data_IF_219493003027
#
_entry.id   IF_219493003027
#
_cell.length_a   1.000
_cell.length_b   1.000
_cell.length_c   1.000
_cell.angle_alpha   90.00
_cell.angle_beta   90.00
_cell.angle_gamma   90.00
#
_symmetry.space_group_name_H-M   'P 1'
#
loop_
_entity.id
_entity.type
_entity.pdbx_description
1 polymer ?
#
# COMPACT_ATOMS: atom_id res chain seq x y z
N UNK A 1 4.67 -3.82 10.74
CA UNK A 1 5.76 -2.77 10.73
C UNK A 1 5.04 -1.54 11.98
N UNK A 2 4.51 -2.05 12.53
CA UNK A 2 4.38 -0.65 13.88
C UNK A 2 4.87 -1.22 15.06
N UNK A 3 5.54 -2.41 15.52
CA UNK A 3 6.13 -2.19 16.01
C UNK A 3 7.67 -1.42 16.65
N UNK A 4 8.44 -0.70 15.82
CA UNK A 4 9.56 0.20 15.95
C UNK A 4 9.03 1.62 15.84
N UNK A 5 7.99 1.62 16.08
CA UNK A 5 7.18 3.71 16.52
C UNK A 5 7.63 3.92 17.59
N UNK A 6 7.71 3.00 18.51
CA UNK A 6 7.82 3.07 19.91
C UNK A 6 9.46 3.13 20.84
N UNK A 7 10.39 3.45 20.53
CA UNK A 7 11.81 3.67 20.84
C UNK A 7 12.08 5.14 20.75
N UNK A 8 11.68 6.39 21.35
CA UNK A 8 12.27 7.76 21.16
C UNK A 8 13.25 7.74 22.62
N UNK A 9 14.54 6.95 22.62
CA UNK A 9 15.59 7.72 23.27
C UNK A 9 17.22 6.20 22.94
N UNK A 10 17.87 7.02 22.06
CA UNK A 10 19.23 7.21 21.67
C UNK A 10 19.59 8.11 22.21
N UNK A 11 19.68 8.61 23.25
CA UNK A 11 20.06 10.05 23.86
C UNK A 11 21.91 9.80 24.07
N UNK A 12 22.70 9.24 23.08
CA UNK A 12 23.71 9.46 23.01
C UNK A 12 24.37 11.07 23.11
N UNK A 13 24.67 11.57 23.87
CA UNK A 13 25.27 13.70 24.30
C UNK A 13 25.18 14.09 22.38
N UNK A 14 24.80 15.11 22.35
CA UNK A 14 24.93 16.01 21.39
C UNK A 14 24.86 15.87 20.06
N UNK A 15 23.81 16.53 19.06
CA UNK A 15 23.77 16.80 17.99
C UNK A 15 22.95 16.20 17.84
N UNK A 16 21.46 16.45 17.49
CA UNK A 16 20.02 16.07 16.78
C UNK A 16 20.96 15.59 14.82
N UNK A 17 21.61 14.34 15.07
CA UNK A 17 21.78 13.99 13.84
C UNK A 17 20.76 13.01 13.94
N UNK A 18 19.74 12.95 12.73
CA UNK A 18 19.15 11.74 12.00
C UNK A 18 20.05 10.57 12.40
N UNK A 19 19.39 9.71 13.08
CA UNK A 19 20.18 7.85 13.08
C UNK A 19 20.20 7.54 11.58
N UNK A 20 21.32 7.79 10.93
CA UNK A 20 20.78 6.91 9.58
C UNK A 20 21.32 5.79 9.82
N UNK A 21 20.56 4.76 9.36
CA UNK A 21 21.14 3.57 9.06
C UNK A 21 21.68 3.21 7.89
N UNK A 22 22.39 2.37 8.14
CA UNK A 22 23.40 1.93 6.53
C UNK A 22 22.96 0.62 6.25
N UNK A 23 22.21 -0.10 6.80
CA UNK A 23 21.88 -1.78 6.67
C UNK A 23 22.68 -2.65 7.15
N UNK A 24 22.07 -3.58 7.22
CA UNK A 24 23.26 -4.69 7.82
C UNK A 24 24.44 -5.54 6.89
N UNK A 25 23.99 -4.67 5.76
CA UNK A 25 25.28 -5.13 4.40
C UNK A 25 26.61 -4.84 5.05
N UNK A 26 26.59 -3.15 5.58
CA UNK A 26 27.58 -2.30 5.72
C UNK A 26 28.19 -2.92 7.29
N UNK A 27 27.74 -3.22 8.27
CA UNK A 27 27.28 -3.53 9.72
C UNK A 27 28.08 -4.73 9.63
N UNK A 28 27.87 -5.98 9.14
CA UNK A 28 28.46 -7.00 8.72
C UNK A 28 29.60 -6.70 8.29
N UNK A 29 30.24 -5.83 7.48
CA UNK A 29 31.72 -5.63 6.89
C UNK A 29 32.04 -5.32 7.59
N UNK A 30 31.81 -4.46 8.78
CA UNK A 30 32.57 -3.35 9.42
C UNK A 30 33.42 -4.97 10.82
N UNK A 31 32.91 -6.24 10.93
CA UNK A 31 33.10 -6.72 11.84
C UNK A 31 34.71 -7.03 11.99
N UNK A 32 35.17 -6.73 12.89
CA UNK A 32 36.43 -6.88 13.17
C UNK A 32 37.05 -7.78 13.98
N UNK A 33 36.54 -9.18 14.35
CA UNK A 33 36.34 -10.50 14.39
C UNK A 33 35.34 -10.97 15.73
N UNK A 34 34.70 -12.15 15.22
CA UNK A 34 34.03 -12.57 16.32
C UNK A 34 33.92 -14.22 16.95
N UNK A 35 33.69 -14.48 18.64
CA UNK A 35 33.60 -15.22 19.15
C UNK A 35 32.66 -16.09 18.42
N UNK A 36 33.30 -17.38 18.74
CA UNK A 36 32.59 -18.62 18.54
C UNK A 36 32.37 -19.35 20.03
N UNK A 37 31.00 -19.43 20.17
CA UNK A 37 30.71 -20.59 21.63
C UNK A 37 29.97 -21.50 21.03
N UNK A 38 30.06 -22.86 21.30
CA UNK A 38 29.20 -24.01 21.24
C UNK A 38 28.47 -24.50 21.87
N UNK A 39 26.76 -24.31 21.87
CA UNK A 39 25.96 -24.13 23.13
C UNK A 39 25.27 -25.50 22.50
N UNK A 40 24.76 -26.54 23.91
CA UNK A 40 23.70 -27.41 23.61
C UNK A 40 22.48 -26.84 23.96
N UNK A 41 21.96 -28.17 23.09
CA UNK A 41 20.30 -27.98 22.93
C UNK A 41 19.47 -28.28 24.42
N UNK A 42 18.81 -27.08 24.81
CA UNK A 42 17.86 -27.16 25.64
C UNK A 42 17.25 -28.10 25.94
N UNK A 43 17.30 -29.30 27.20
CA UNK A 43 16.30 -30.43 27.20
C UNK A 43 16.44 -31.42 26.12
N UNK A 44 18.15 -31.26 25.82
CA UNK A 44 17.89 -32.78 25.05
C UNK A 44 19.62 -33.30 26.15
N UNK A 45 19.37 -35.04 26.52
CA UNK A 45 20.24 -35.65 27.42
C UNK A 45 21.56 -35.24 27.17
N UNK A 46 21.84 -35.18 25.61
CA UNK A 46 22.99 -35.35 24.77
C UNK A 46 23.90 -33.93 24.09
N UNK A 47 25.22 -33.86 24.53
CA UNK A 47 26.14 -32.66 24.13
C UNK A 47 25.96 -32.78 22.36
N UNK A 48 25.54 -31.84 21.40
CA UNK A 48 25.69 -31.60 20.65
C UNK A 48 25.82 -30.11 20.68
N UNK A 49 26.81 -30.15 20.06
CA UNK A 49 27.43 -29.06 20.28
C UNK A 49 27.79 -28.09 18.94
N UNK A 50 26.48 -27.27 18.87
CA UNK A 50 26.35 -26.15 17.62
C UNK A 50 27.31 -24.92 17.75
N UNK A 51 27.75 -24.72 16.77
CA UNK A 51 28.64 -23.48 16.89
C UNK A 51 27.23 -22.17 16.66
N UNK A 52 27.93 -21.21 17.77
CA UNK A 52 27.55 -19.78 17.32
C UNK A 52 28.15 -19.06 17.10
N UNK A 53 28.19 -17.80 16.86
CA UNK A 53 28.86 -16.83 16.25
C UNK A 53 28.19 -15.56 17.08
N UNK A 54 29.47 -14.91 17.73
CA UNK A 54 28.49 -13.41 18.26
C UNK A 54 30.02 -12.61 18.30
N UNK A 55 29.40 -11.63 17.89
CA UNK A 55 29.91 -9.73 18.17
C UNK A 55 28.85 -9.21 17.94
N UNK A 56 29.74 -7.71 18.36
CA UNK A 56 28.83 -6.23 18.51
C UNK A 56 28.01 -6.03 17.21
N UNK A 57 28.96 -6.46 16.12
CA UNK A 57 27.80 -6.33 14.83
C UNK A 57 26.93 -7.31 14.32
N UNK A 58 27.18 -7.98 14.78
CA UNK A 58 25.71 -9.59 14.69
C UNK A 58 24.76 -9.27 15.69
N UNK A 59 25.13 -9.06 16.69
CA UNK A 59 24.27 -8.45 18.26
C UNK A 59 23.13 -7.08 17.81
N UNK A 60 23.84 -6.22 16.87
CA UNK A 60 23.07 -5.09 16.47
C UNK A 60 22.22 -5.84 15.07
N UNK A 61 23.00 -6.50 14.60
CA UNK A 61 22.27 -6.56 13.03
C UNK A 61 20.72 -7.69 13.28
N UNK A 62 21.36 -8.89 14.97
CA UNK A 62 19.95 -9.28 15.61
C UNK A 62 18.57 -8.02 16.13
N UNK A 63 19.52 -7.15 16.47
CA UNK A 63 18.36 -6.31 17.02
C UNK A 63 17.45 -5.54 16.26
N UNK A 64 18.41 -5.64 14.89
CA UNK A 64 17.57 -4.67 13.82
C UNK A 64 16.35 -5.86 13.11
N UNK A 65 16.53 -6.88 13.63
CA UNK A 65 15.79 -7.99 12.81
C UNK A 65 14.30 -8.23 14.32
N UNK A 66 14.53 -7.56 15.03
CA UNK A 66 13.76 -7.53 15.99
C UNK A 66 14.15 -8.99 16.99
N UNK A 67 14.68 -9.51 17.30
CA UNK A 67 15.00 -10.68 17.90
C UNK A 67 15.70 -10.74 19.49
N UNK A 68 16.41 -9.03 19.52
CA UNK A 68 17.43 -8.49 21.11
C UNK A 68 16.40 -7.49 21.25
N UNK A 69 15.97 -7.40 22.45
CA UNK A 69 15.34 -5.40 22.69
C UNK A 69 16.46 -4.85 23.52
N UNK A 70 17.29 -5.38 24.24
CA UNK A 70 18.46 -4.23 24.72
C UNK A 70 19.52 -5.43 25.67
N UNK A 71 20.69 -5.14 25.70
CA UNK A 71 21.64 -6.00 26.29
C UNK A 71 22.85 -7.04 25.35
N UNK A 72 23.45 -7.78 25.67
CA UNK A 72 24.50 -8.85 25.31
C UNK A 72 23.70 -10.21 25.55
N UNK A 73 22.74 -10.11 26.40
CA UNK A 73 22.21 -11.70 26.32
C UNK A 73 20.64 -11.45 25.42
N UNK A 74 20.53 -12.30 24.53
CA UNK A 74 19.81 -12.61 23.62
C UNK A 74 18.17 -13.12 24.35
N UNK A 75 17.90 -11.99 25.16
CA UNK A 75 16.16 -12.08 25.62
C UNK A 75 15.37 -12.41 24.47
N UNK A 76 15.26 -13.18 24.17
CA UNK A 76 14.15 -14.00 23.08
C UNK A 76 12.75 -13.70 23.28
N UNK A 77 12.74 -14.56 24.48
CA UNK A 77 11.85 -14.68 25.15
C UNK A 77 10.66 -13.31 25.35
N UNK A 78 10.83 -11.91 25.15
CA UNK A 78 9.95 -11.25 24.99
C UNK A 78 9.27 -10.92 23.57
N UNK A 79 10.49 -11.23 22.49
CA UNK A 79 9.87 -11.55 21.27
C UNK A 79 9.17 -12.59 21.27
N UNK A 80 9.47 -13.60 21.42
CA UNK A 80 8.59 -14.81 21.45
C UNK A 80 7.11 -14.75 21.92
N UNK A 81 7.02 -13.89 22.90
CA UNK A 81 5.54 -13.74 23.76
C UNK A 81 5.12 -12.40 23.11
N UNK A 82 5.68 -11.82 22.12
CA UNK A 82 5.11 -10.94 21.01
C UNK A 82 4.19 -11.51 19.91
N UNK A 83 4.81 -12.73 19.09
CA UNK A 83 4.77 -13.44 18.36
C UNK A 83 3.51 -14.49 18.47
N UNK A 84 3.61 -15.06 19.92
CA UNK A 84 2.62 -15.78 20.10
C UNK A 84 1.03 -14.80 20.32
N UNK A 85 1.38 -13.68 20.83
CA UNK A 85 0.07 -12.48 20.73
C UNK A 85 -0.31 -12.37 19.62
N UNK A 86 0.34 -12.06 18.81
CA UNK A 86 0.11 -11.54 17.14
C UNK A 86 -0.53 -13.22 16.25
N UNK A 87 -0.12 -14.34 17.31
CA UNK A 87 -0.75 -15.47 16.80
C UNK A 87 -0.46 -16.02 15.85
N UNK A 88 1.53 -15.39 15.59
CA UNK A 88 2.46 -16.04 14.73
C UNK A 88 3.22 -17.57 15.57
N UNK A 89 2.56 -18.61 15.32
CA UNK A 89 2.79 -20.20 15.89
C UNK A 89 4.13 -20.76 15.65
N UNK A 90 4.31 -20.50 14.34
CA UNK A 90 4.95 -21.34 13.36
C UNK A 90 5.98 -20.22 13.43
N UNK A 91 6.43 -18.96 13.32
CA UNK A 91 7.50 -18.53 13.64
C UNK A 91 8.26 -18.19 15.06
N UNK A 92 6.77 -18.16 15.96
CA UNK A 92 7.40 -17.99 17.82
C UNK A 92 8.07 -19.84 17.76
N UNK A 93 7.69 -21.00 17.23
CA UNK A 93 8.30 -22.25 17.31
C UNK A 93 9.98 -22.32 16.39
N UNK A 94 9.94 -21.31 15.36
CA UNK A 94 11.15 -21.87 14.57
C UNK A 94 11.89 -20.59 15.29
N UNK A 95 11.87 -19.77 15.85
CA UNK A 95 12.87 -18.83 16.42
C UNK A 95 13.21 -19.30 17.76
N UNK A 96 12.07 -20.06 18.38
CA UNK A 96 12.80 -20.95 19.89
C UNK A 96 13.45 -22.25 19.59
N UNK A 97 13.36 -22.47 18.18
CA UNK A 97 13.91 -23.76 17.84
C UNK A 97 15.95 -23.07 17.30
N UNK A 98 15.57 -22.18 16.73
CA UNK A 98 16.95 -21.67 16.58
C UNK A 98 17.33 -21.03 17.49
N UNK A 99 17.01 -20.93 18.99
CA UNK A 99 17.49 -20.53 19.74
C UNK A 99 18.40 -21.66 21.01
N UNK A 100 18.14 -23.04 19.98
CA UNK A 100 18.29 -24.05 20.66
C UNK A 100 17.27 -25.18 21.44
N UNK A 101 16.53 -23.71 21.92
CA UNK A 101 15.06 -24.54 22.84
C UNK A 101 13.67 -25.36 22.27
N UNK A 102 14.30 -26.55 21.97
CA UNK A 102 12.95 -27.82 21.67
C UNK A 102 12.16 -27.89 22.21
N UNK A 103 12.23 -27.53 24.10
CA UNK A 103 11.06 -27.67 24.77
C UNK A 103 10.21 -26.13 24.80
N UNK A 104 10.36 -24.77 24.88
CA UNK A 104 10.02 -24.07 24.34
C UNK A 104 9.34 -24.32 23.07
N UNK A 105 10.21 -24.50 22.16
CA UNK A 105 9.36 -24.41 20.58
C UNK A 105 7.89 -25.60 20.68
N UNK A 106 8.36 -26.88 21.13
CA UNK A 106 7.15 -27.35 21.46
C UNK A 106 6.13 -26.97 22.15
N UNK A 107 6.15 -26.24 23.42
CA UNK A 107 4.86 -25.75 24.16
C UNK A 107 4.44 -24.53 23.38
N UNK A 108 5.39 -23.70 22.44
CA UNK A 108 4.18 -23.44 21.65
C UNK A 108 3.55 -23.22 20.61
N UNK A 109 4.08 -24.65 20.10
CA UNK A 109 3.17 -25.25 18.91
C UNK A 109 1.84 -26.05 19.63
N UNK A 110 1.88 -26.53 21.03
CA UNK A 110 0.84 -27.19 21.80
C UNK A 110 0.21 -26.32 22.31
N UNK A 111 0.35 -24.60 22.57
CA UNK A 111 -0.31 -23.62 22.53
C UNK A 111 -1.03 -22.97 21.75
N UNK A 112 -0.44 -22.73 20.24
CA UNK A 112 -1.08 -22.81 18.58
C UNK A 112 -2.10 -23.88 18.63
N UNK A 113 -1.69 -25.06 18.37
CA UNK A 113 -3.04 -25.83 18.48
C UNK A 113 -4.38 -25.81 19.22
N UNK A 114 -4.30 -25.78 20.62
CA UNK A 114 -5.16 -25.60 21.53
C UNK A 114 -6.17 -23.82 21.64
N UNK A 115 -5.38 -22.80 20.49
CA UNK A 115 -6.34 -21.87 21.21
C UNK A 115 -7.53 -22.08 20.28
N UNK A 116 -8.07 -21.19 20.66
CA UNK A 116 -9.61 -21.13 19.67
C UNK A 116 -9.64 -20.95 18.43
N UNK A 117 -8.64 -20.44 17.40
CA UNK A 117 -8.37 -20.47 15.86
C UNK A 117 -7.01 -21.44 15.84
N UNK A 118 -6.69 -22.42 16.54
CA UNK A 118 -5.61 -23.56 16.46
C UNK A 118 -5.59 -24.17 15.37
N UNK A 119 -4.41 -24.32 14.51
CA UNK A 119 -4.29 -25.48 13.45
C UNK A 119 -3.79 -26.46 13.93
N UNK A 120 -4.13 -28.07 13.67
CA UNK A 120 -4.28 -29.13 14.00
C UNK A 120 -2.89 -29.38 13.66
N UNK A 121 -2.08 -29.49 12.68
CA UNK A 121 -1.30 -29.75 12.10
C UNK A 121 -0.09 -28.58 13.27
N UNK A 122 -0.12 -27.78 13.72
CA UNK A 122 0.96 -27.56 14.57
C UNK A 122 1.09 -29.12 16.01
N UNK A 123 -0.03 -29.18 16.38
CA UNK A 123 0.07 -30.76 16.62
C UNK A 123 0.96 -32.27 16.54
N UNK A 124 0.99 -31.97 15.09
CA UNK A 124 1.36 -32.98 14.20
C UNK A 124 3.16 -32.90 13.97
N UNK A 125 3.52 -31.26 13.54
CA UNK A 125 5.02 -30.95 13.78
C UNK A 125 5.51 -31.03 15.49
N UNK A 126 4.70 -30.63 16.32
CA UNK A 126 5.20 -30.95 17.79
C UNK A 126 5.47 -32.40 18.31
N UNK A 127 4.48 -33.45 17.73
CA UNK A 127 4.89 -34.97 18.16
C UNK A 127 6.46 -35.07 17.12
N UNK A 128 6.01 -34.74 16.24
CA UNK A 128 7.66 -34.98 15.48
C UNK A 128 8.74 -34.08 16.27
N UNK A 129 8.46 -33.13 16.41
CA UNK A 129 9.70 -32.53 17.29
C UNK A 129 9.84 -33.49 18.77
N UNK A 130 8.95 -33.54 19.14
CA UNK A 130 9.09 -34.90 20.94
C UNK A 130 9.51 -36.26 20.33
N UNK A 131 9.17 -36.38 19.16
CA UNK A 131 9.90 -38.00 18.65
C UNK A 131 11.21 -37.69 18.37
N UNK A 132 12.12 -36.60 17.96
CA UNK A 132 13.17 -36.43 17.44
C UNK A 132 14.34 -37.35 18.59
N UNK A 133 14.53 -38.19 18.10
CA UNK A 133 15.85 -38.71 18.54
C UNK A 133 16.94 -38.89 17.85
N UNK A 134 18.14 -38.74 18.81
CA UNK A 134 19.52 -38.79 17.91
C UNK A 134 20.40 -40.04 17.58
N UNK A 135 19.37 -40.88 16.91
CA UNK A 135 19.17 -42.21 16.12
C UNK A 135 20.65 -41.80 15.14
N UNK A 136 21.77 -42.78 14.48
CA UNK A 136 21.90 -42.14 13.79
C UNK A 136 21.47 -42.63 11.96
N UNK A 137 20.38 -43.08 12.30
CA UNK A 137 19.86 -43.59 11.04
C UNK A 137 18.70 -42.68 10.27
N UNK A 138 18.58 -41.37 11.09
CA UNK A 138 17.55 -40.01 11.05
C UNK A 138 18.17 -39.55 9.54
N UNK A 139 17.48 -39.64 9.07
CA UNK A 139 17.50 -38.49 7.89
C UNK A 139 17.79 -37.16 7.76
N UNK A 140 17.43 -36.78 8.46
CA UNK A 140 17.78 -35.17 9.23
C UNK A 140 19.14 -35.27 9.24
N UNK A 141 19.99 -35.77 9.53
CA UNK A 141 21.01 -35.40 9.63
C UNK A 141 22.38 -35.48 8.74
N UNK A 142 21.96 -35.34 7.48
CA UNK A 142 22.14 -34.42 6.38
C UNK A 142 22.71 -33.06 6.06
N UNK A 143 22.36 -32.60 7.16
CA UNK A 143 23.11 -31.12 7.51
C UNK A 143 24.25 -31.24 8.09
N UNK A 144 25.03 -31.12 6.93
CA UNK A 144 27.04 -31.32 7.43
C UNK A 144 26.96 -29.59 7.64
N UNK A 145 27.67 -29.52 8.88
CA UNK A 145 27.92 -28.77 9.33
C UNK A 145 28.73 -27.58 8.20
N UNK A 146 27.52 -25.81 7.65
CA UNK A 146 27.15 -25.45 6.83
C UNK A 146 26.15 -25.45 5.82
N UNK A 147 25.26 -26.86 5.83
CA UNK A 147 24.32 -26.81 5.03
C UNK A 147 23.15 -26.29 5.75
N UNK A 148 22.98 -25.12 5.40
CA UNK A 148 21.63 -24.68 5.99
C UNK A 148 21.06 -23.52 5.07
N UNK A 149 21.17 -24.03 4.02
CA UNK A 149 20.44 -23.31 2.51
C UNK A 149 19.21 -23.75 2.32
N UNK A 150 18.52 -25.14 3.40
CA UNK A 150 16.91 -25.21 3.78
C UNK A 150 16.33 -23.85 4.54
N UNK A 151 16.82 -23.33 5.08
CA UNK A 151 16.19 -22.19 5.92
C UNK A 151 16.49 -20.64 5.22
N UNK A 152 17.99 -20.23 5.38
CA UNK A 152 18.49 -19.48 4.52
C UNK A 152 18.14 -18.84 3.07
N UNK A 153 17.61 -20.31 2.15
CA UNK A 153 16.77 -19.77 0.99
C UNK A 153 15.48 -19.72 1.02
N UNK A 154 14.44 -20.56 2.16
CA UNK A 154 13.29 -20.58 2.02
C UNK A 154 12.48 -19.61 2.12
N UNK A 155 12.18 -19.37 1.12
CA UNK A 155 11.25 -17.84 0.43
C UNK A 155 10.00 -17.72 1.39
N UNK A 156 9.16 -18.53 1.67
CA UNK A 156 8.33 -18.67 3.38
C UNK A 156 9.05 -17.89 4.71
N UNK A 157 10.17 -17.59 4.53
CA UNK A 157 10.51 -17.40 5.41
C UNK A 157 11.13 -16.28 5.46
N UNK A 158 10.43 -15.16 6.50
CA UNK A 158 11.00 -13.80 6.33
C UNK A 158 12.28 -13.19 6.22
N UNK A 159 12.71 -12.27 5.16
CA UNK A 159 14.31 -11.77 5.57
C UNK A 159 14.81 -11.53 6.63
N UNK A 160 13.95 -10.73 7.90
CA UNK A 160 14.32 -10.42 9.13
C UNK A 160 14.98 -11.73 9.30
N UNK A 161 14.31 -12.93 9.43
CA UNK A 161 14.64 -14.08 10.22
C UNK A 161 15.43 -15.00 9.66
N UNK A 162 15.98 -14.54 8.49
CA UNK A 162 17.25 -15.88 7.63
C UNK A 162 18.57 -14.93 7.84
N UNK A 163 18.02 -13.50 8.01
CA UNK A 163 19.27 -12.71 8.63
C UNK A 163 19.39 -12.91 10.02
N UNK A 164 18.78 -12.87 10.53
CA UNK A 164 19.16 -13.35 12.29
C UNK A 164 19.62 -13.94 12.36
N UNK A 165 19.02 -15.50 11.38
CA UNK A 165 19.27 -17.57 11.69
C UNK A 165 20.93 -17.21 10.83
N UNK A 166 21.45 -15.99 10.06
CA UNK A 166 22.63 -16.63 9.69
C UNK A 166 22.90 -15.54 10.31
N UNK A 167 23.22 -14.59 11.09
CA UNK A 167 24.41 -13.67 12.30
C UNK A 167 24.31 -14.87 13.09
N UNK A 168 23.43 -15.82 13.96
CA UNK A 168 23.95 -16.49 14.38
C UNK A 168 24.68 -17.50 14.07
N UNK A 169 24.83 -18.26 12.84
CA UNK A 169 24.77 -19.63 12.90
C UNK A 169 26.16 -19.28 11.69
N UNK A 170 26.61 -18.58 10.77
CA UNK A 170 27.04 -18.73 9.55
C UNK A 170 28.45 -17.98 10.46
N UNK A 171 29.76 -18.50 9.33
CA UNK A 171 31.10 -17.79 9.71
C UNK A 171 31.25 -16.73 9.11
N UNK A 172 32.42 -16.55 9.61
CA UNK A 172 32.73 -14.79 9.26
C UNK A 172 32.85 -14.96 7.50
N UNK A 173 33.49 -16.08 7.27
CA UNK A 173 33.61 -15.68 5.80
C UNK A 173 31.98 -16.41 4.98
N UNK A 174 31.33 -17.14 5.47
CA UNK A 174 29.87 -17.09 5.15
C UNK A 174 28.88 -16.15 4.84
N UNK A 175 29.08 -15.59 6.51
CA UNK A 175 27.88 -14.63 6.63
C UNK A 175 27.76 -12.72 5.62
N UNK A 176 29.07 -12.40 5.25
CA UNK A 176 29.16 -11.24 4.25
C UNK A 176 28.99 -11.97 2.88
N UNK A 177 29.12 -13.35 2.78
CA UNK A 177 28.72 -13.50 0.87
C UNK A 177 27.27 -13.53 1.08
N UNK A 178 26.72 -14.24 1.75
CA UNK A 178 25.32 -14.46 2.19
C UNK A 178 24.87 -12.93 1.39
N UNK A 179 24.95 -12.28 2.70
CA UNK A 179 24.15 -10.80 3.18
C UNK A 179 24.46 -10.51 1.60
N UNK A 180 25.51 -10.34 0.81
CA UNK A 180 25.82 -9.81 -0.33
C UNK A 180 25.05 -10.49 -1.41
N UNK A 181 24.44 -11.80 -1.29
CA UNK A 181 24.03 -12.29 -2.44
C UNK A 181 22.40 -12.11 -2.08
N UNK A 182 22.02 -12.30 -0.64
CA UNK A 182 20.89 -11.92 -0.45
C UNK A 182 20.24 -10.48 -1.10
N UNK A 183 21.26 -9.30 -0.86
CA UNK A 183 21.00 -7.92 -1.03
C UNK A 183 20.66 -7.90 -2.25
N UNK A 184 21.38 -8.61 -2.95
CA UNK A 184 20.97 -8.65 -4.48
C UNK A 184 19.85 -9.45 -5.21
N UNK A 185 19.41 -10.54 -4.52
CA UNK A 185 18.48 -10.77 -5.38
C UNK A 185 17.06 -10.21 -4.38
N UNK A 186 17.11 -9.15 -3.25
CA UNK A 186 16.62 -8.01 -2.93
C UNK A 186 16.53 -7.15 -3.94
N UNK A 187 17.75 -6.72 -4.25
CA UNK A 187 17.63 -5.65 -5.49
C UNK A 187 16.83 -5.84 -6.94
N UNK A 188 17.33 -6.79 -7.10
CA UNK A 188 16.50 -7.60 -8.51
C UNK A 188 14.99 -7.63 -8.56
N UNK A 189 14.85 -8.54 -7.13
CA UNK A 189 13.14 -8.55 -7.40
C UNK A 189 12.60 -7.50 -6.76
N UNK A 190 13.37 -5.82 -6.85
CA UNK A 190 12.21 -4.56 -6.13
C UNK A 190 11.83 -4.74 -4.57
N UNK A 191 11.58 -5.76 -3.60
CA UNK A 191 11.44 -6.40 -2.78
C UNK A 191 11.79 -5.10 -1.56
N UNK A 192 11.15 -4.43 -1.25
CA UNK A 192 11.59 -3.34 -0.12
C UNK A 192 12.23 -4.14 1.67
N UNK A 193 11.47 -5.16 1.84
CA UNK A 193 12.45 -5.93 2.56
C UNK A 193 14.15 -5.91 2.71
N UNK A 194 14.41 -5.73 1.33
CA UNK A 194 15.77 -5.65 1.38
C UNK A 194 16.01 -4.08 2.09
N UNK A 195 15.08 -3.20 2.28
CA UNK A 195 16.06 -1.92 3.06
C UNK A 195 16.51 -2.37 4.28
N UNK A 196 16.24 -3.75 5.03
CA UNK A 196 17.06 -4.29 6.13
C UNK A 196 18.25 -4.44 5.60
N UNK A 197 18.79 -4.54 4.49
CA UNK A 197 20.07 -5.15 4.45
C UNK A 197 21.01 -3.62 3.98
N UNK A 198 20.21 -3.09 3.01
CA UNK A 198 20.97 -1.44 2.59
C UNK A 198 20.91 -0.40 3.20
N UNK A 199 19.88 -0.40 4.25
CA UNK A 199 19.47 0.81 4.69
C UNK A 199 18.82 2.10 3.84
N UNK A 200 18.79 3.30 4.03
CA UNK A 200 18.29 4.06 2.90
C UNK A 200 19.80 4.83 2.74
N UNK A 201 20.88 3.97 2.43
CA UNK A 201 21.54 4.28 1.57
C UNK A 201 22.23 4.51 0.01
N UNK A 202 23.46 4.64 -0.83
CA UNK A 202 23.22 4.49 -2.17
C UNK A 202 22.65 3.17 -2.61
N UNK A 203 23.22 1.96 -1.65
CA UNK A 203 22.36 1.20 -1.97
C UNK A 203 21.00 0.21 -2.19
N UNK A 204 20.16 1.39 -0.82
CA UNK A 204 19.02 1.18 -0.48
C UNK A 204 18.63 2.30 -1.81
N UNK A 205 19.07 3.26 -2.83
CA UNK A 205 18.47 3.84 -3.62
C UNK A 205 18.20 2.99 -4.39
N UNK A 206 19.61 1.87 -4.86
CA UNK A 206 19.71 1.10 -6.07
C UNK A 206 18.55 0.06 -5.72
N UNK A 207 17.99 -0.30 -4.89
CA UNK A 207 16.59 -0.91 -4.40
C UNK A 207 15.67 -0.16 -4.55
N UNK A 208 15.72 0.99 -4.54
CA UNK A 208 13.72 1.89 -4.55
C UNK A 208 14.01 2.17 -5.80
N UNK A 209 15.33 2.10 -6.91
CA UNK A 209 14.87 2.28 -8.47
C UNK A 209 14.55 0.74 -8.96
N UNK A 210 14.78 -0.20 -8.59
CA UNK A 210 14.31 -1.59 -9.13
C UNK A 210 12.65 -1.69 -8.33
N UNK A 211 12.20 -1.33 -7.27
CA UNK A 211 10.75 -0.90 -6.99
C UNK A 211 9.82 -0.21 -7.71
N UNK A 212 10.83 0.68 -8.17
CA UNK A 212 9.95 1.70 -8.91
C UNK A 212 9.71 1.20 -10.09
N UNK A 213 10.79 0.94 -10.90
CA UNK A 213 10.91 0.35 -11.98
C UNK A 213 9.86 -0.83 -12.05
N UNK A 214 9.65 -1.72 -11.08
CA UNK A 214 8.59 -2.83 -10.76
C UNK A 214 7.10 -2.41 -10.70
N UNK A 215 6.98 -1.10 -10.08
CA UNK A 215 5.46 -0.81 -9.47
C UNK A 215 4.99 0.39 -9.92
N UNK A 216 5.69 1.02 -10.16
CA UNK A 216 5.88 2.63 -10.74
C UNK A 216 5.15 3.42 -9.37
N UNK A 217 5.04 2.52 -8.10
CA UNK A 217 5.02 3.22 -6.60
C UNK A 217 6.14 4.49 -6.55
N UNK A 218 5.98 5.83 -7.27
CA UNK A 218 7.09 6.88 -7.04
C UNK A 218 6.61 7.70 -5.50
N UNK A 219 5.43 7.02 -5.17
CA UNK A 219 5.08 8.01 -3.72
C UNK A 219 5.61 7.06 -2.55
N UNK A 220 5.47 5.91 -2.06
CA UNK A 220 6.16 4.95 -1.66
C UNK A 220 8.26 5.55 -1.51
N UNK A 221 8.45 5.54 -2.53
CA UNK A 221 9.94 5.95 -3.19
C UNK A 221 10.34 7.04 -2.54
N UNK A 222 9.12 8.29 -2.93
CA UNK A 222 9.60 9.56 -2.30
C UNK A 222 9.53 9.88 -0.61
N UNK A 223 8.68 9.23 -0.04
CA UNK A 223 8.16 9.36 1.06
C UNK A 223 9.33 8.48 2.02
N UNK A 224 9.56 7.42 1.68
CA UNK A 224 10.86 7.18 2.21
C UNK A 224 12.00 7.66 2.15
N UNK A 225 12.41 8.34 1.25
CA UNK A 225 13.57 9.19 0.88
C UNK A 225 13.45 9.93 1.64
N UNK A 226 12.95 10.67 1.58
CA UNK A 226 12.55 12.10 2.39
C UNK A 226 12.52 12.01 3.71
N UNK A 227 11.91 11.05 4.23
CA UNK A 227 11.84 10.65 5.87
C UNK A 227 13.09 10.07 6.20
N UNK A 228 13.73 9.04 5.64
CA UNK A 228 14.90 8.35 6.71
C UNK A 228 16.21 8.36 5.59
N UNK A 229 16.68 9.29 4.55
CA UNK A 229 17.74 9.41 4.44
C UNK A 229 18.43 10.34 4.70
N UNK A 230 19.98 10.63 4.18
CA UNK A 230 20.87 11.55 4.79
C UNK A 230 20.35 12.50 3.77
N UNK A 231 20.92 13.98 3.98
CA UNK A 231 20.96 15.09 2.89
C UNK A 231 22.15 14.50 1.86
N UNK A 232 23.17 13.74 2.10
CA UNK A 232 24.09 13.19 0.48
C UNK A 232 22.81 12.53 -0.26
N UNK A 233 22.34 11.84 0.25
CA UNK A 233 21.49 10.26 -0.43
C UNK A 233 20.10 11.14 -0.94
N UNK A 234 20.06 12.46 -0.64
CA UNK A 234 19.00 13.19 -1.15
C UNK A 234 19.22 13.72 -2.46
N UNK A 235 20.42 14.19 -2.47
CA UNK A 235 20.85 15.17 -3.20
C UNK A 235 20.93 13.61 -4.94
N UNK A 236 21.20 12.48 -4.65
CA UNK A 236 20.71 11.14 -5.72
C UNK A 236 19.77 11.80 -6.37
N UNK A 237 20.08 12.13 -8.22
CA UNK A 237 18.89 12.27 -9.26
C UNK A 237 18.24 11.75 -9.20
N UNK A 238 18.00 10.60 -9.29
CA UNK A 238 16.77 9.88 -9.12
C UNK A 238 15.76 9.40 -8.34
N UNK A 239 16.32 10.18 -7.36
CA UNK A 239 15.62 10.43 -5.58
C UNK A 239 14.99 11.82 -5.83
N UNK A 240 15.41 13.21 -6.30
CA UNK A 240 14.71 14.16 -6.78
C UNK A 240 13.98 13.82 -7.95
N UNK A 241 14.08 13.12 -8.57
CA UNK A 241 13.06 12.70 -9.59
C UNK A 241 12.12 12.38 -9.11
N UNK A 242 11.94 11.12 -8.17
CA UNK A 242 10.84 10.43 -7.91
C UNK A 242 9.82 11.44 -7.00
N UNK A 243 10.89 12.30 -6.09
CA UNK A 243 9.81 13.57 -5.39
C UNK A 243 9.15 14.59 -6.07
N UNK A 244 10.18 15.10 -7.50
CA UNK A 244 9.37 15.97 -8.15
C UNK A 244 8.15 15.18 -8.93
N UNK A 245 8.08 14.06 -9.55
CA UNK A 245 6.70 13.70 -10.36
C UNK A 245 6.25 13.21 -9.11
N UNK A 246 6.37 12.72 -7.91
CA UNK A 246 5.44 12.57 -6.85
C UNK A 246 4.74 14.23 -6.66
N UNK A 247 5.24 15.28 -6.75
CA UNK A 247 5.05 16.45 -6.47
C UNK A 247 4.07 16.81 -7.07
N UNK A 248 4.12 17.06 -8.57
CA UNK A 248 3.68 17.09 -10.10
C UNK A 248 2.17 16.71 -10.10
N UNK A 249 2.27 15.21 -9.41
CA UNK A 249 0.62 13.98 -9.35
C UNK A 249 0.00 15.28 -8.37
N UNK A 250 0.52 15.38 -7.08
CA UNK A 250 -0.21 16.19 -6.29
C UNK A 250 -0.41 17.43 -6.26
N UNK A 251 0.16 18.10 -7.12
CA UNK A 251 -0.04 19.95 -7.88
C UNK A 251 -1.07 19.40 -8.87
N UNK A 252 -1.05 18.29 -9.64
CA UNK A 252 -2.40 18.33 -10.27
C UNK A 252 -3.41 18.05 -10.32
N UNK A 253 -3.82 16.79 -8.95
CA UNK A 253 -4.83 16.60 -8.54
C UNK A 253 -5.39 18.17 -7.54
N UNK A 254 -4.59 19.11 -7.35
CA UNK A 254 -5.07 20.02 -6.30
C UNK A 254 -5.34 21.37 -7.22
N UNK A 255 -4.80 21.40 -8.47
CA UNK A 255 -5.36 22.43 -9.22
C UNK A 255 -6.76 21.57 -9.73
N UNK A 256 -7.56 22.96 -9.89
CA UNK A 256 -9.04 22.82 -10.37
C UNK A 256 -8.39 22.39 -12.20
N UNK A 257 -8.96 21.00 -12.43
CA UNK A 257 -9.04 20.77 -13.89
C UNK A 257 -9.01 21.65 -14.55
N UNK A 258 -8.27 22.12 -15.90
CA UNK A 258 -9.10 23.04 -17.08
C UNK A 258 -9.82 22.65 -17.56
N UNK A 259 -11.06 23.40 -17.75
CA UNK A 259 -12.04 23.01 -18.29
C UNK A 259 -11.92 22.43 -19.70
N UNK A 260 -11.96 21.69 -20.03
CA UNK A 260 -11.56 21.07 -21.69
C UNK A 260 -12.38 21.28 -22.38
N UNK A 261 -14.02 21.15 -22.26
CA UNK A 261 -15.13 20.94 -22.72
C UNK A 261 -16.25 21.98 -22.36
N UNK A 262 -16.55 23.06 -23.05
CA UNK A 262 -17.70 24.45 -22.55
C UNK A 262 -18.93 23.86 -23.47
N UNK A 263 -20.11 23.88 -22.90
CA UNK A 263 -21.25 24.17 -23.32
C UNK A 263 -21.95 25.68 -23.30
N UNK A 264 -22.30 26.20 -24.83
CA UNK A 264 -22.91 27.14 -24.51
C UNK A 264 -24.32 27.41 -25.44
N UNK A 265 -24.87 28.41 -25.06
CA UNK A 265 -26.53 28.44 -25.50
C UNK A 265 -26.59 28.06 -26.85
N UNK A 266 -27.09 27.49 -27.92
CA UNK A 266 -27.24 27.65 -29.68
C UNK A 266 -28.06 28.94 -29.63
N UNK A 267 -28.62 29.30 -28.81
CA UNK A 267 -29.38 30.90 -29.05
C UNK A 267 -29.02 32.24 -29.01
N UNK A 268 -27.89 31.88 -27.64
CA UNK A 268 -27.57 33.61 -27.18
C UNK A 268 -26.13 33.55 -27.18
N UNK A 269 -25.42 32.36 -27.35
CA UNK A 269 -23.89 32.27 -27.18
C UNK A 269 -23.04 31.82 -25.71
N UNK A 270 -24.43 32.32 -24.53
CA UNK A 270 -23.64 32.64 -23.54
C UNK A 270 -23.58 30.70 -23.04
N UNK A 271 -22.11 30.53 -21.87
CA UNK A 271 -22.33 29.72 -21.07
C UNK A 271 -23.62 29.50 -20.61
N UNK A 272 -23.80 28.45 -20.37
CA UNK A 272 -24.76 26.90 -19.71
C UNK A 272 -24.55 26.40 -18.17
N UNK A 273 -23.26 26.90 -17.82
CA UNK A 273 -22.50 26.48 -16.76
C UNK A 273 -23.57 27.41 -16.09
N UNK A 274 -24.06 27.16 -14.55
CA UNK A 274 -24.33 27.77 -13.62
C UNK A 274 -23.07 27.36 -12.65
N UNK A 275 -22.63 28.78 -12.95
CA UNK A 275 -21.73 29.78 -11.51
C UNK A 275 -22.65 30.25 -10.88
N UNK A 276 -22.19 29.90 -9.59
CA UNK A 276 -23.07 30.42 -8.43
C UNK A 276 -22.56 32.47 -8.57
N UNK A 277 -21.55 32.57 -8.89
CA UNK A 277 -21.18 34.01 -9.16
C UNK A 277 -21.98 35.02 -10.34
N UNK A 278 -23.19 34.36 -11.00
CA UNK A 278 -23.99 35.24 -11.91
C UNK A 278 -24.90 35.58 -11.24
N UNK A 279 -24.79 36.87 -10.50
CA UNK A 279 -25.44 37.08 -9.60
C UNK A 279 -26.62 38.58 -10.70
N UNK A 280 -27.76 38.10 -11.31
CA UNK A 280 -28.03 39.04 -12.45
C UNK A 280 -28.58 40.51 -11.57
N UNK A 281 -27.80 41.53 -11.78
CA UNK A 281 -27.63 42.78 -11.70
C UNK A 281 -29.08 43.05 -12.16
N UNK A 282 -30.00 43.55 -11.32
CA UNK A 282 -31.04 44.66 -11.67
C UNK A 282 -32.19 43.39 -12.80
N UNK A 283 -33.71 43.38 -12.22
CA UNK A 283 -34.61 43.78 -12.80
C UNK A 283 -35.74 42.82 -13.30
N UNK A 284 -36.99 42.39 -12.89
CA UNK A 284 -37.97 41.72 -12.85
C UNK A 284 -38.04 40.48 -12.05
N UNK A 285 -39.23 40.12 -11.05
CA UNK A 285 -39.34 39.45 -10.33
C UNK A 285 -39.57 37.69 -11.10
N UNK A 286 -39.54 36.60 -10.58
CA UNK A 286 -40.15 35.51 -10.74
C UNK A 286 -41.30 35.47 -10.86
N UNK A 287 -42.06 36.05 -11.75
CA UNK A 287 -43.46 35.44 -11.77
C UNK A 287 -43.31 33.86 -12.01
N UNK A 288 -43.72 33.39 -10.65
CA UNK A 288 -44.19 31.76 -10.41
C UNK A 288 -45.25 31.63 -10.58
N UNK A 289 -45.74 30.57 -11.37
CA UNK A 289 -46.94 30.40 -12.16
C UNK A 289 -46.75 28.92 -11.21
N UNK A 290 -46.69 28.78 -9.90
CA UNK A 290 -46.07 27.41 -8.92
C UNK A 290 -47.03 27.69 -7.67
N UNK A 291 -47.99 27.27 -7.54
CA UNK A 291 -48.21 26.52 -6.44
C UNK A 291 -47.26 26.61 -5.46
N UNK A 292 -47.52 27.66 -4.32
CA UNK A 292 -46.25 27.24 -2.54
C UNK A 292 -47.18 26.07 -2.18
N UNK A 293 -46.13 25.24 -1.87
CA UNK A 293 -46.53 23.66 -1.38
C UNK A 293 -46.09 22.70 -2.24
N UNK A 294 -45.26 22.75 -3.10
CA UNK A 294 -44.55 21.54 -4.18
C UNK A 294 -43.03 21.03 -3.99
N UNK A 295 -42.93 19.89 -3.72
CA UNK A 295 -41.46 19.58 -2.81
C UNK A 295 -40.83 19.38 -4.91
N UNK A 296 -41.48 19.96 -5.68
CA UNK A 296 -40.60 19.70 -7.33
C UNK A 296 -39.53 21.15 -7.21
N UNK A 297 -38.45 20.67 -6.60
CA UNK A 297 -37.12 20.73 -7.23
C UNK A 297 -37.17 21.31 -8.03
N UNK A 298 -37.04 22.69 -8.90
CA UNK A 298 -36.46 23.51 -9.69
C UNK A 298 -35.88 22.65 -10.71
N UNK A 299 -36.26 21.84 -11.93
CA UNK A 299 -35.00 21.26 -13.14
C UNK A 299 -35.08 22.10 -13.86
N UNK A 300 -33.63 22.70 -14.19
CA UNK A 300 -33.28 23.56 -15.03
C UNK A 300 -33.44 23.06 -16.29
N UNK A 301 -34.20 23.67 -16.93
CA UNK A 301 -34.91 23.10 -18.31
C UNK A 301 -34.42 23.92 -19.03
N UNK A 302 -34.11 25.35 -18.85
CA UNK A 302 -33.65 26.18 -19.56
C UNK A 302 -32.64 26.87 -19.90
N UNK A 303 -31.82 27.79 -20.80
CA UNK A 303 -31.04 28.11 -20.69
C UNK A 303 -31.06 29.77 -19.48
N UNK A 304 -29.88 30.12 -18.35
CA UNK A 304 -30.03 30.94 -17.46
C UNK A 304 -29.80 32.36 -18.16
N UNK A 305 -29.22 32.86 -19.16
CA UNK A 305 -29.33 33.71 -20.40
C UNK A 305 -30.30 34.40 -20.70
N UNK A 306 -30.69 33.23 -21.84
CA UNK A 306 -31.96 33.63 -22.65
C UNK A 306 -33.38 33.43 -22.31
N UNK A 307 -33.77 32.22 -21.30
CA UNK A 307 -34.67 31.32 -20.64
C UNK A 307 -35.13 30.79 -21.97
N UNK A 308 -34.63 30.31 -23.44
CA UNK A 308 -35.05 29.40 -24.37
C UNK A 308 -34.84 28.09 -23.68
N UNK A 309 -35.27 27.36 -23.57
CA UNK A 309 -35.58 25.53 -23.47
C UNK A 309 -34.20 25.06 -24.07
N UNK A 310 -33.92 24.33 -23.30
CA UNK A 310 -32.17 23.18 -23.34
C UNK A 310 -32.83 22.21 -24.41
N UNK A 311 -31.41 21.70 -24.84
CA UNK A 311 -32.17 20.62 -25.79
C UNK A 311 -32.91 19.44 -25.55
N UNK A 312 -33.47 18.44 -26.25
CA UNK A 312 -34.34 17.77 -25.10
C UNK A 312 -33.62 16.08 -25.64
N UNK A 313 -34.31 15.20 -24.61
CA UNK A 313 -33.46 14.01 -24.64
C UNK A 313 -34.09 13.12 -26.07
N UNK A 314 -33.46 12.39 -27.16
CA UNK A 314 -34.26 11.70 -27.89
C UNK A 314 -34.99 10.64 -27.99
N UNK A 315 -34.81 10.14 -26.61
CA UNK A 315 -35.67 9.48 -26.39
C UNK A 315 -36.89 9.71 -25.50
N UNK A 316 -36.98 10.70 -24.11
CA UNK A 316 -37.95 10.92 -23.26
C UNK A 316 -38.67 12.10 -23.72
N UNK A 317 -37.38 12.62 -24.93
CA UNK A 317 -38.59 14.20 -25.12
C UNK A 317 -38.40 15.51 -24.07
N UNK A 318 -38.44 15.69 -22.96
CA UNK A 318 -37.86 16.09 -21.38
C UNK A 318 -36.67 16.61 -21.70
N UNK A 319 -36.55 18.31 -21.51
CA UNK A 319 -35.27 19.26 -21.74
C UNK A 319 -34.35 18.55 -20.85
N UNK A 320 -32.90 18.64 -21.23
CA UNK A 320 -31.88 17.99 -20.70
C UNK A 320 -31.55 19.30 -19.53
N UNK A 321 -31.62 18.63 -18.27
CA UNK A 321 -30.91 20.06 -17.22
C UNK A 321 -30.59 19.05 -15.90
N UNK A 322 -29.30 19.32 -15.80
CA UNK A 322 -29.00 18.51 -14.20
C UNK A 322 -28.95 19.76 -13.18
N UNK A 323 -29.76 19.66 -12.30
CA UNK A 323 -29.55 20.28 -11.11
C UNK A 323 -28.11 20.50 -10.42
N UNK A 324 -27.42 21.16 -10.35
CA UNK A 324 -26.50 21.25 -9.50
C UNK A 324 -26.32 21.81 -8.05
N UNK A 325 -26.25 20.68 -7.21
CA UNK A 325 -26.39 20.39 -5.84
C UNK A 325 -25.78 22.22 -5.29
N UNK A 326 -26.62 22.60 -4.47
CA UNK A 326 -25.64 23.94 -3.99
C UNK A 326 -24.67 23.89 -3.38
N UNK A 327 -23.91 25.08 -4.04
CA UNK A 327 -22.56 25.47 -3.73
C UNK A 327 -22.51 25.70 -2.09
N UNK A 328 -21.80 25.17 -1.21
CA UNK A 328 -21.59 25.80 0.18
C UNK A 328 -20.86 27.24 0.20
N UNK A 329 -21.82 27.74 0.32
CA UNK A 329 -21.69 29.41 0.51
C UNK A 329 -22.54 30.27 1.44
N UNK A 330 -22.44 30.93 2.55
CA UNK A 330 -22.80 32.01 3.27
C UNK A 330 -24.39 31.09 3.62
N UNK A 331 -24.16 30.91 4.93
CA UNK A 331 -25.15 30.74 6.00
C UNK A 331 -24.43 30.42 7.65
N UNK A 332 -24.62 31.56 8.69
CA UNK A 332 -24.35 31.77 9.39
C UNK A 332 -24.29 29.93 10.48
N UNK A 333 -23.21 30.16 11.04
CA UNK A 333 -23.49 29.12 12.26
C UNK A 333 -24.84 29.25 13.40
N UNK A 334 -25.02 27.53 12.90
CA UNK A 334 -25.30 26.76 14.56
C UNK A 334 -25.52 25.36 14.27
N UNK A 335 -25.06 24.67 15.26
CA UNK A 335 -25.30 23.49 15.63
C UNK A 335 -25.30 22.12 14.80
N UNK A 336 -24.31 20.87 15.39
CA UNK A 336 -24.26 19.53 15.25
C UNK A 336 -23.82 18.84 13.68
N UNK A 337 -22.56 17.98 13.84
CA UNK A 337 -22.38 17.84 12.69
C UNK A 337 -22.79 16.04 12.75
N UNK A 338 -23.74 16.08 12.13
CA UNK A 338 -24.54 14.15 11.95
C UNK A 338 -23.41 13.71 10.30
N UNK A 339 -22.72 12.78 10.57
CA UNK A 339 -21.66 12.05 9.38
C UNK A 339 -22.67 11.13 8.59
N UNK A 340 -23.49 11.58 8.10
CA UNK A 340 -24.81 11.13 7.12
C UNK A 340 -25.11 11.98 5.98
N UNK A 341 -24.55 13.35 5.70
CA UNK A 341 -24.76 14.10 4.40
C UNK A 341 -24.18 13.69 3.50
N UNK A 342 -24.41 12.50 2.67
CA UNK A 342 -23.82 12.62 1.40
C UNK A 342 -24.24 13.51 1.19
N UNK A 343 -23.24 14.55 -0.22
CA UNK A 343 -23.74 16.02 -1.08
C UNK A 343 -24.18 14.74 -2.34
N UNK A 344 -25.54 15.18 -2.51
CA UNK A 344 -26.40 14.60 -3.49
C UNK A 344 -26.09 14.97 -4.69
N UNK A 345 -24.88 14.81 -5.06
CA UNK A 345 -24.61 15.36 -6.60
C UNK A 345 -25.81 14.70 -7.64
N UNK A 346 -26.00 15.15 -8.41
CA UNK A 346 -27.46 14.49 -9.64
C UNK A 346 -26.75 13.11 -10.25
N UNK A 347 -28.15 12.25 -9.38
CA UNK A 347 -27.42 10.79 -10.33
C UNK A 347 -27.35 10.42 -11.61
N UNK A 348 -25.97 10.02 -11.70
CA UNK A 348 -25.70 9.74 -13.32
C UNK A 348 -26.46 9.87 -14.30
N UNK A 349 -27.21 8.82 -13.79
CA UNK A 349 -28.95 8.85 -15.11
C UNK A 349 -29.33 9.98 -15.93
N UNK A 350 -29.01 11.19 -15.10
CA UNK A 350 -30.08 12.18 -15.53
C UNK A 350 -28.84 13.18 -16.15
N UNK A 351 -27.86 12.56 -16.23
CA UNK A 351 -26.19 13.84 -16.85
C UNK A 351 -26.89 13.90 -18.46
N UNK A 352 -26.27 14.92 -18.55
CA UNK A 352 -26.72 15.11 -20.20
C UNK A 352 -25.17 14.47 -20.57
N UNK A 353 -25.58 13.91 -22.12
CA UNK A 353 -24.68 12.63 -22.64
C UNK A 353 -25.25 13.47 -24.61
N UNK A 354 -24.16 13.01 -25.05
CA UNK A 354 -24.29 13.40 -26.39
C UNK A 354 -22.81 12.46 -27.39
N UNK A 355 -23.38 12.20 -28.34
CA UNK A 355 -22.22 12.18 -29.83
C UNK A 355 -21.37 13.28 -29.85
N UNK A 356 -20.12 13.23 -30.03
CA UNK A 356 -19.04 14.22 -30.69
C UNK A 356 -19.52 14.34 -32.51
N UNK A 357 -19.95 13.18 -33.19
CA UNK A 357 -19.66 13.28 -34.37
C UNK A 357 -21.42 13.58 -34.70
N UNK A 358 -22.83 13.23 -34.65
CA UNK A 358 -24.00 13.66 -34.61
C UNK A 358 -24.75 14.70 -33.76
N UNK A 359 -23.80 15.40 -33.04
CA UNK A 359 -24.27 15.69 -31.79
C UNK A 359 -25.52 15.75 -31.05
N UNK A 360 -26.29 14.50 -31.72
CA UNK A 360 -27.23 14.13 -30.88
C UNK A 360 -27.25 13.65 -29.31
N UNK A 361 -28.31 13.70 -28.16
CA UNK A 361 -27.81 13.26 -27.28
C UNK A 361 -28.96 12.87 -26.41
N UNK A 362 -28.97 13.10 -25.20
CA UNK A 362 -29.87 12.15 -24.04
C UNK A 362 -29.26 11.96 -23.02
N UNK A 363 -30.17 11.65 -21.92
CA UNK A 363 -29.80 11.35 -20.67
C UNK A 363 -29.09 10.26 -20.53
N UNK A 364 -27.81 10.63 -19.49
CA UNK A 364 -27.30 9.16 -19.29
C UNK A 364 -27.92 7.76 -19.74
N UNK A 365 -28.86 7.26 -18.28
CA UNK A 365 -29.63 6.33 -18.49
C UNK A 365 -30.56 6.14 -19.59
N UNK A 366 -30.60 7.10 -20.39
CA UNK A 366 -31.87 6.71 -21.56
C UNK A 366 -31.02 6.13 -22.76
N UNK A 367 -29.38 6.72 -22.64
CA UNK A 367 -28.67 6.37 -23.70
C UNK A 367 -28.28 5.08 -23.79
N UNK A 368 -27.87 4.79 -22.46
CA UNK A 368 -27.16 3.28 -21.97
C UNK A 368 -28.24 1.80 -22.53
N UNK A 369 -29.17 2.70 -21.92
CA UNK A 369 -30.19 1.15 -21.50
C UNK A 369 -30.84 1.71 -23.52
N UNK A 370 -30.81 2.20 -24.58
CA UNK A 370 -30.71 1.96 -25.69
C UNK A 370 -29.62 1.37 -26.56
N UNK A 371 -28.46 1.89 -26.31
CA UNK A 371 -27.89 1.24 -26.93
C UNK A 371 -27.34 -0.32 -26.91
N UNK A 372 -27.91 -0.85 -25.35
CA UNK A 372 -27.55 -2.69 -25.21
C UNK A 372 -28.33 -3.22 -26.44
N UNK A 373 -29.44 -2.65 -27.16
CA UNK A 373 -30.39 -3.33 -27.96
C UNK A 373 -30.05 -3.04 -29.43
N UNK A 374 -29.80 -1.60 -29.52
CA UNK A 374 -29.37 -0.75 -30.77
C UNK A 374 -28.04 -0.20 -31.31
N UNK A 375 -27.67 -0.11 -31.92
CA UNK A 375 -26.03 0.16 -32.84
C UNK A 375 -25.95 1.38 -33.59
N UNK A 376 -27.39 2.19 -33.87
CA UNK A 376 -27.93 3.00 -34.12
C UNK A 376 -27.93 4.32 -33.24
N UNK A 377 -28.31 5.65 -33.90
CA UNK A 377 -28.31 6.62 -33.07
C UNK A 377 -30.11 6.72 -32.74
N UNK A 378 -30.48 6.95 -31.74
CA UNK A 378 -32.03 7.36 -31.39
C UNK A 378 -32.52 8.30 -32.27
N UNK A 379 -31.89 9.15 -33.03
CA UNK A 379 -32.99 10.05 -33.45
C UNK A 379 -33.20 9.84 -35.03
N UNK A 380 -34.38 9.51 -35.58
CA UNK A 380 -34.84 9.17 -36.85
C UNK A 380 -34.13 9.67 -38.01
N UNK A 381 -33.62 8.80 -39.15
CA UNK A 381 -33.08 9.34 -40.18
C UNK A 381 -31.37 9.60 -39.86
N UNK A 382 -30.75 9.62 -38.45
CA UNK A 382 -29.56 9.49 -38.09
C UNK A 382 -29.01 7.93 -38.13
N UNK A 383 -28.09 8.31 -39.06
CA UNK A 383 -27.00 6.27 -38.95
C UNK A 383 -25.65 6.37 -38.23
N UNK A 384 -25.56 6.86 -37.50
CA UNK A 384 -24.48 7.28 -36.59
C UNK A 384 -24.70 6.14 -35.78
N UNK A 385 -23.63 5.45 -35.43
CA UNK A 385 -22.94 4.63 -34.64
C UNK A 385 -22.27 4.83 -33.78
N UNK A 386 -23.11 6.14 -32.88
CA UNK A 386 -22.50 6.85 -31.49
C UNK A 386 -21.61 5.86 -30.63
N UNK A 387 -21.58 4.83 -30.20
CA UNK A 387 -21.47 4.07 -29.30
C UNK A 387 -19.98 3.78 -30.14
N UNK A 388 -19.27 3.39 -31.44
CA UNK A 388 -18.96 2.55 -31.67
C UNK A 388 -17.49 3.17 -32.44
N UNK A 389 -17.91 4.56 -31.97
CA UNK A 389 -17.08 5.83 -31.95
C UNK A 389 -16.42 6.61 -30.71
N UNK A 390 -17.17 5.68 -29.85
CA UNK A 390 -16.47 6.09 -28.58
C UNK A 390 -14.89 5.31 -27.93
N UNK A 391 -13.97 5.61 -28.40
CA UNK A 391 -12.84 5.11 -28.49
C UNK A 391 -12.09 5.24 -26.87
N UNK A 392 -12.92 5.78 -25.81
CA UNK A 392 -12.53 5.45 -24.36
C UNK A 392 -13.83 4.58 -23.69
N UNK A 393 -14.53 4.40 -24.43
CA UNK A 393 -15.46 3.09 -23.95
C UNK A 393 -15.13 1.27 -24.35
N UNK A 394 -13.72 1.45 -25.03
CA UNK A 394 -12.95 -0.06 -25.17
C UNK A 394 -12.09 -0.55 -23.92
N UNK A 395 -12.31 0.58 -22.69
CA UNK A 395 -11.27 0.10 -22.17
C UNK A 395 -12.17 -0.09 -20.81
N UNK A 396 -12.96 -0.83 -21.07
CA UNK A 396 -14.37 -1.66 -20.01
C UNK A 396 -12.65 -2.42 -18.69
N UNK A 397 -12.29 -2.10 -17.80
CA UNK A 397 -11.94 -2.99 -16.61
C UNK A 397 -12.46 -4.08 -16.42
N UNK A 398 -11.63 -5.33 -16.77
CA UNK A 398 -12.23 -6.55 -16.51
C UNK A 398 -12.24 -6.68 -15.19
N UNK A 399 -13.45 -7.12 -14.79
CA UNK A 399 -14.69 -7.55 -13.13
C UNK A 399 -13.61 -8.36 -13.00
N UNK A 400 -12.84 -8.41 -11.54
CA UNK A 400 -12.08 -9.13 -10.77
C UNK A 400 -13.43 -10.47 -10.82
N UNK A 401 -13.07 -11.48 -11.18
CA UNK A 401 -13.86 -12.79 -10.72
C UNK A 401 -12.63 -13.64 -10.01
#
# INVERSE_FOLDING_TARGET
>A
MKQCAEDTELKLQGNKQTLVYSGIKNIVKSSSGTTESRKNWSGSDRQTDVPRYHSEERSLALRLCGWISRGPDIDVETFLRSLELEREWEQAAAVALFNLDIRRAIQILNKGATAEKGDLNLNVVAMALSGYTDEKSSLWREIEPGAYDGVLHESSVAVRDRVAFACMFLSDTQLPRYIDKLTNEMREAGNLEGILLTGLSKDGVDLMESYVDHTGDVQTASFCMLKGSTGEVLKDPRVQCWIENYRNLLDAWSSKPLAQVFVSCNFCGKSISYSCSAVPHQGRGFSQYGVSGSPTKSKVTSCPGCRKPLPRCALCLMNMGTPVSNCPGTGKSDEKVDLTRENKLAQFNNWFTWCHNCRHGGHAGHMLSWFRDHTECPVSGCTCKCMQLDTTGNLVPSDCS
#
